data_IF_490902872089
#
_entry.id   IF_490902872089
#
_cell.length_a   1.000
_cell.length_b   1.000
_cell.length_c   1.000
_cell.angle_alpha   90.00
_cell.angle_beta   90.00
_cell.angle_gamma   90.00
#
_symmetry.space_group_name_H-M   'P 1'
#
loop_
_entity.id
_entity.type
_entity.pdbx_description
1 polymer ?
#
# COMPACT_ATOMS: atom_id res chain seq x y z
N UNK A 1 15.18 -7.37 71.65
CA UNK A 1 14.73 -6.34 70.66
C UNK A 1 15.56 -6.46 69.14
N UNK A 2 14.93 -7.59 68.37
CA UNK A 2 15.50 -7.92 67.29
C UNK A 2 14.54 -7.52 66.37
N UNK A 3 14.66 -7.11 65.35
CA UNK A 3 14.45 -7.07 63.83
C UNK A 3 12.72 -7.49 63.58
N UNK A 4 11.65 -6.63 63.46
CA UNK A 4 10.69 -6.75 63.01
C UNK A 4 10.46 -5.91 61.73
N UNK A 5 10.93 -5.16 61.77
CA UNK A 5 10.95 -3.99 60.76
C UNK A 5 11.71 -3.97 59.44
N UNK A 6 11.74 -5.20 58.47
CA UNK A 6 12.14 -4.53 57.19
C UNK A 6 11.60 -5.67 56.01
N UNK A 7 10.38 -6.55 56.81
CA UNK A 7 9.71 -7.27 55.32
C UNK A 7 8.49 -6.77 54.61
N UNK A 8 8.27 -5.99 56.08
CA UNK A 8 6.90 -4.84 55.37
C UNK A 8 6.89 -4.47 54.15
N UNK A 9 7.95 -3.45 53.92
CA UNK A 9 8.59 -2.47 52.96
C UNK A 9 9.09 -3.02 51.36
N UNK A 10 9.38 -4.20 51.96
CA UNK A 10 9.59 -5.52 50.98
C UNK A 10 8.10 -5.85 50.06
N UNK A 11 6.95 -5.91 50.79
CA UNK A 11 6.21 -6.31 50.01
C UNK A 11 5.13 -4.99 49.91
N UNK A 12 5.68 -3.93 49.98
CA UNK A 12 4.96 -2.42 49.23
C UNK A 12 5.67 -2.32 47.72
N UNK A 13 6.69 -3.12 47.79
CA UNK A 13 7.30 -2.90 46.40
C UNK A 13 7.41 -3.70 45.71
N UNK A 14 6.30 -4.66 46.01
CA UNK A 14 5.23 -5.47 44.91
C UNK A 14 4.04 -4.57 44.61
N UNK A 15 4.12 -3.90 44.09
CA UNK A 15 2.90 -3.09 43.05
C UNK A 15 2.81 -3.97 42.20
N UNK A 16 0.91 -5.07 42.78
CA UNK A 16 0.73 -5.51 41.25
C UNK A 16 0.31 -4.61 40.67
N UNK A 17 1.68 -4.01 39.73
CA UNK A 17 0.47 -3.17 38.59
C UNK A 17 -0.20 -4.56 37.69
N UNK A 18 -1.08 -5.11 38.16
CA UNK A 18 -2.51 -5.79 37.29
C UNK A 18 -2.91 -4.26 36.11
N UNK A 19 -1.89 -4.29 35.06
CA UNK A 19 -2.64 -3.82 33.69
C UNK A 19 -3.53 -5.20 32.67
N UNK A 20 -4.62 -5.29 33.50
CA UNK A 20 -5.76 -5.70 32.86
C UNK A 20 -5.90 -4.87 32.01
N UNK A 21 -5.62 -4.06 31.06
CA UNK A 21 -5.87 -3.20 30.07
C UNK A 21 -6.80 -4.14 29.14
N UNK A 22 -8.12 -4.60 29.05
CA UNK A 22 -9.10 -5.22 28.63
C UNK A 22 -9.99 -4.19 27.70
N UNK A 23 -9.45 -4.30 26.53
CA UNK A 23 -10.47 -3.53 25.38
C UNK A 23 -9.92 -1.84 25.22
N UNK A 24 -9.27 -1.49 24.63
CA UNK A 24 -9.13 -0.60 24.15
C UNK A 24 -9.79 -0.33 23.03
N UNK A 25 -10.90 0.40 22.58
CA UNK A 25 -11.68 0.59 21.86
C UNK A 25 -10.57 1.47 20.91
N UNK A 26 -10.24 1.44 19.73
CA UNK A 26 -9.28 2.27 18.29
C UNK A 26 -9.88 3.47 18.43
N UNK A 27 -9.00 4.33 18.37
CA UNK A 27 -9.40 5.64 17.88
C UNK A 27 -11.04 6.24 17.72
N UNK A 28 -11.24 5.47 16.53
CA UNK A 28 -12.38 5.28 15.56
C UNK A 28 -13.63 4.43 16.45
N UNK A 29 -13.48 3.86 17.49
CA UNK A 29 -14.31 3.46 18.56
C UNK A 29 -14.73 1.75 17.35
N UNK A 30 -14.39 1.49 16.95
CA UNK A 30 -14.56 0.29 15.88
C UNK A 30 -13.97 -0.71 15.40
N UNK A 31 -14.08 -1.69 15.28
CA UNK A 31 -13.33 -2.28 13.72
C UNK A 31 -13.73 -1.47 12.17
N UNK A 32 -12.68 -1.45 11.01
CA UNK A 32 -12.54 -1.09 10.39
C UNK A 32 -13.46 -2.40 9.25
N UNK A 33 -14.40 -1.82 8.60
CA UNK A 33 -14.87 -2.39 7.48
C UNK A 33 -14.83 -2.56 5.97
N UNK A 34 -14.04 -2.09 5.55
CA UNK A 34 -14.03 -1.22 4.31
C UNK A 34 -12.77 -0.48 4.10
N UNK A 35 -11.91 -0.21 2.85
CA UNK A 35 -10.71 0.25 2.78
C UNK A 35 -10.81 1.78 3.16
N UNK A 36 -12.05 2.14 2.66
CA UNK A 36 -12.14 3.81 3.39
C UNK A 36 -12.61 4.16 3.93
N UNK A 37 -12.90 3.36 5.13
CA UNK A 37 -12.27 3.68 7.03
C UNK A 37 -11.53 4.05 7.01
N UNK A 38 -10.29 3.55 6.27
CA UNK A 38 -8.54 3.87 6.54
C UNK A 38 -8.56 5.10 6.85
N UNK A 39 -8.54 6.02 5.59
CA UNK A 39 -8.76 7.41 5.64
C UNK A 39 -9.84 7.85 6.88
N UNK A 40 -11.13 7.98 6.85
CA UNK A 40 -11.69 8.58 8.24
C UNK A 40 -11.22 8.53 9.24
N UNK A 41 -10.36 7.13 9.82
CA UNK A 41 -9.66 6.36 10.78
C UNK A 41 -8.38 7.76 11.01
N UNK A 42 -7.62 7.38 10.19
CA UNK A 42 -6.29 8.47 10.26
C UNK A 42 -6.69 9.96 10.25
N UNK A 43 -8.24 10.78 10.21
CA UNK A 43 -8.19 11.92 10.14
C UNK A 43 -8.25 12.21 11.90
N UNK A 44 -8.67 10.85 12.52
CA UNK A 44 -8.51 11.25 14.38
C UNK A 44 -7.07 11.72 14.49
N UNK A 45 -5.67 11.15 14.04
CA UNK A 45 -4.26 11.17 14.17
C UNK A 45 -4.04 12.59 14.15
N UNK A 46 -4.78 13.62 13.01
CA UNK A 46 -4.18 14.87 13.42
C UNK A 46 -4.59 15.47 14.42
N UNK A 47 -3.82 16.52 15.02
CA UNK A 47 -4.09 17.01 16.34
C UNK A 47 -4.44 18.83 15.69
N UNK A 48 -4.52 18.96 14.55
CA UNK A 48 -5.41 19.99 13.76
C UNK A 48 -5.47 19.54 12.45
N UNK A 49 -6.17 20.74 11.35
CA UNK A 49 -7.17 20.81 10.30
C UNK A 49 -5.14 21.50 9.55
N UNK A 50 -4.12 21.79 9.56
CA UNK A 50 -3.06 22.46 9.27
C UNK A 50 -2.31 21.37 9.18
N UNK A 51 -2.05 20.42 9.88
CA UNK A 51 -1.58 19.22 9.55
C UNK A 51 -2.16 18.22 8.34
N UNK A 52 -3.70 18.03 8.63
CA UNK A 52 -3.99 16.81 7.88
C UNK A 52 -3.93 17.42 6.38
N UNK A 53 -4.35 18.91 5.57
CA UNK A 53 -4.14 19.74 4.88
C UNK A 53 -2.81 19.16 4.39
N UNK A 54 -1.43 19.44 5.32
CA UNK A 54 -0.30 19.59 4.66
C UNK A 54 -0.10 17.90 4.68
N UNK A 55 -0.89 16.71 4.92
CA UNK A 55 -0.28 15.42 4.62
C UNK A 55 -1.08 15.32 3.03
N UNK A 56 -2.32 15.70 3.13
CA UNK A 56 -2.91 14.88 1.80
C UNK A 56 -2.02 16.14 0.62
N UNK A 57 -1.57 17.37 1.18
CA UNK A 57 -0.60 18.16 0.12
C UNK A 57 0.77 16.88 0.12
N UNK A 58 1.36 16.48 0.76
CA UNK A 58 2.29 15.48 0.44
C UNK A 58 2.12 14.30 -0.23
N UNK A 59 0.84 13.62 -0.16
CA UNK A 59 0.39 13.06 -0.81
C UNK A 59 0.65 12.61 -1.87
N UNK A 60 1.73 12.37 -2.73
CA UNK A 60 1.57 12.71 -4.67
C UNK A 60 0.45 11.96 -5.20
N UNK A 61 0.14 12.19 -5.78
CA UNK A 61 -1.16 12.29 -6.61
C UNK A 61 -0.78 12.04 -8.08
N UNK A 62 -1.45 11.25 -8.71
CA UNK A 62 -0.42 10.80 -10.17
C UNK A 62 -0.89 11.84 -10.85
N UNK A 63 -0.03 12.45 -11.68
CA UNK A 63 -0.09 13.78 -12.54
C UNK A 63 -1.42 13.50 -13.18
N UNK A 64 -2.23 14.60 -13.92
CA UNK A 64 -3.05 14.39 -15.00
C UNK A 64 -2.81 13.46 -16.13
N UNK A 65 -1.50 13.86 -16.67
CA UNK A 65 -1.13 13.21 -17.83
C UNK A 65 -0.88 11.63 -17.79
N UNK A 66 -0.50 11.28 -16.34
CA UNK A 66 -0.11 10.12 -15.82
C UNK A 66 -1.82 9.12 -15.66
N UNK A 67 -2.45 10.08 -15.59
CA UNK A 67 -4.25 9.42 -15.23
C UNK A 67 -4.57 9.10 -16.87
N UNK A 68 -4.43 10.45 -17.45
CA UNK A 68 -5.08 10.27 -18.65
C UNK A 68 -4.56 9.01 -19.99
N UNK A 69 -2.99 9.18 -19.44
CA UNK A 69 -2.19 8.00 -20.61
C UNK A 69 -2.61 6.74 -20.19
N UNK A 70 -2.75 6.39 -19.21
CA UNK A 70 -2.94 4.51 -18.41
C UNK A 70 -4.56 4.70 -18.31
N UNK A 71 -5.97 5.39 -18.52
CA UNK A 71 -7.19 5.68 -18.88
C UNK A 71 -7.00 5.60 -20.18
N UNK A 72 -6.13 5.98 -21.64
CA UNK A 72 -6.17 5.62 -22.80
C UNK A 72 -5.43 4.99 -23.51
N UNK A 73 -4.42 4.04 -22.22
CA UNK A 73 -3.26 3.10 -22.91
C UNK A 73 -4.63 1.88 -23.94
N UNK A 74 -5.35 1.62 -23.42
CA UNK A 74 -5.46 0.30 -24.33
C UNK A 74 -6.72 0.97 -25.57
N UNK A 75 -7.36 2.65 -25.52
CA UNK A 75 -7.76 3.11 -27.14
C UNK A 75 -6.73 3.21 -27.56
N UNK A 76 -5.69 3.45 -27.37
CA UNK A 76 -4.28 3.11 -28.69
C UNK A 76 -3.69 2.03 -28.65
N UNK A 77 -4.14 1.00 -27.93
CA UNK A 77 -3.88 -0.37 -28.63
C UNK A 77 -4.54 -0.91 -29.44
N UNK A 78 -5.67 -0.32 -29.39
CA UNK A 78 -7.35 -0.45 -30.05
C UNK A 78 -7.10 0.22 -31.80
N UNK A 79 -6.87 1.11 -31.50
CA UNK A 79 -6.58 2.23 -32.69
C UNK A 79 -5.45 1.82 -33.56
N UNK A 80 -4.52 1.62 -33.14
CA UNK A 80 -3.27 0.34 -33.79
C UNK A 80 -4.31 -0.59 -34.64
N UNK A 81 -4.90 -1.63 -33.68
CA UNK A 81 -5.50 -2.59 -34.10
C UNK A 81 -6.49 -2.24 -35.26
N UNK A 82 -6.93 -1.54 -34.86
CA UNK A 82 -7.75 -0.66 -36.37
C UNK A 82 -7.07 -0.40 -37.49
N UNK A 83 -6.13 0.18 -37.34
CA UNK A 83 -5.30 0.56 -38.09
C UNK A 83 -4.43 -0.43 -39.22
N UNK A 84 -4.47 -1.40 -38.43
CA UNK A 84 -3.55 -3.03 -39.24
C UNK A 84 -4.82 -4.21 -39.59
N UNK A 85 -4.20 -3.81 -40.83
CA UNK A 85 -4.63 -5.20 -41.57
C UNK A 85 -3.95 -6.53 -40.84
N UNK A 86 -4.50 -7.74 -40.66
CA UNK A 86 -4.29 -9.01 -40.34
C UNK A 86 -3.13 -8.94 -39.42
N UNK A 87 -3.56 -7.85 -38.46
CA UNK A 87 -2.72 -8.01 -37.13
C UNK A 87 -0.66 -7.25 -37.46
N UNK A 88 -0.82 -6.76 -38.95
CA UNK A 88 0.45 -6.29 -39.32
C UNK A 88 1.47 -5.69 -38.13
N UNK A 89 0.60 -4.72 -37.58
CA UNK A 89 1.20 -3.96 -36.48
C UNK A 89 1.66 -4.58 -35.46
N UNK A 90 1.40 -5.86 -34.73
CA UNK A 90 1.58 -7.12 -33.65
C UNK A 90 0.57 -6.50 -32.16
N UNK A 91 0.01 -5.06 -32.45
CA UNK A 91 -0.68 -4.82 -31.10
C UNK A 91 -1.72 -5.52 -30.63
N UNK A 92 -2.09 -6.95 -31.23
CA UNK A 92 -3.39 -7.63 -30.78
C UNK A 92 -2.93 -8.22 -29.87
N UNK A 93 -1.49 -9.16 -29.22
CA UNK A 93 -1.18 -9.22 -28.25
C UNK A 93 -0.82 -8.91 -27.11
N UNK A 94 -0.12 -7.35 -27.37
CA UNK A 94 0.15 -6.43 -26.52
C UNK A 94 -1.18 -5.73 -25.64
N UNK A 95 -2.13 -5.68 -26.40
CA UNK A 95 -3.63 -5.30 -25.59
C UNK A 95 -3.98 -6.02 -24.83
N UNK A 96 -3.95 -7.29 -24.97
CA UNK A 96 -4.35 -8.59 -24.18
C UNK A 96 -3.46 -8.87 -23.21
N UNK A 97 -1.92 -8.59 -23.14
CA UNK A 97 -0.85 -8.33 -22.06
C UNK A 97 -1.60 -7.49 -21.04
N UNK A 98 -1.60 -5.88 -22.04
CA UNK A 98 -2.12 -4.71 -21.20
C UNK A 98 -3.34 -4.99 -20.06
N UNK A 99 -4.83 -5.61 -21.14
CA UNK A 99 -5.71 -5.77 -19.69
C UNK A 99 -5.14 -6.97 -18.76
N UNK A 100 -4.65 -7.81 -19.26
CA UNK A 100 -4.06 -9.10 -18.15
C UNK A 100 -3.35 -8.45 -16.91
N UNK A 101 -2.71 -7.07 -17.48
CA UNK A 101 -1.61 -6.83 -16.16
C UNK A 101 -2.60 -5.84 -15.41
N UNK A 102 -3.39 -4.98 -16.26
CA UNK A 102 -4.71 -4.23 -15.47
C UNK A 102 -5.29 -4.76 -14.65
N UNK A 103 -5.91 -6.08 -14.61
CA UNK A 103 -6.36 -6.69 -13.65
C UNK A 103 -5.64 -7.55 -12.88
N UNK A 104 -4.58 -7.43 -13.05
CA UNK A 104 -3.07 -8.10 -11.94
C UNK A 104 -3.36 -7.06 -10.80
N UNK A 105 -2.98 -5.93 -11.59
CA UNK A 105 -2.98 -5.10 -10.63
C UNK A 105 -3.82 -4.26 -9.95
N UNK A 106 -4.86 -4.46 -10.22
CA UNK A 106 -6.44 -3.87 -9.52
C UNK A 106 -6.31 -4.71 -8.51
N UNK A 107 -6.35 -6.10 -8.67
CA UNK A 107 -6.63 -6.98 -7.75
C UNK A 107 -5.44 -7.16 -6.90
N UNK A 108 -4.33 -7.03 -7.01
CA UNK A 108 -3.33 -6.75 -5.87
C UNK A 108 -3.59 -5.45 -5.30
N UNK A 109 -3.78 -4.58 -5.90
CA UNK A 109 -4.19 -3.44 -4.88
C UNK A 109 -5.15 -3.38 -3.92
N UNK A 110 -6.29 -4.32 -4.67
CA UNK A 110 -7.93 -4.55 -3.78
C UNK A 110 -7.20 -5.31 -2.67
N UNK A 111 -6.05 -6.22 -2.57
CA UNK A 111 -5.86 -7.19 -1.78
C UNK A 111 -4.79 -6.32 -0.54
N UNK A 112 -4.35 -5.55 -0.95
CA UNK A 112 -3.36 -4.88 -0.22
C UNK A 112 -4.10 -4.13 0.80
N UNK A 113 -5.07 -3.13 0.10
CA UNK A 113 -5.64 -2.65 1.24
C UNK A 113 -6.74 -3.46 2.01
N UNK A 114 -7.17 -4.57 2.03
CA UNK A 114 -7.73 -5.47 2.50
C UNK A 114 -7.30 -5.91 3.83
N UNK A 115 -5.86 -6.30 3.38
CA UNK A 115 -4.89 -6.60 4.05
C UNK A 115 -4.56 -5.38 4.83
N UNK A 116 -4.32 -4.36 4.71
CA UNK A 116 -4.23 -3.13 5.96
C UNK A 116 -5.17 -2.98 6.85
N UNK A 117 -6.68 -3.17 6.91
CA UNK A 117 -7.51 -3.37 7.49
C UNK A 117 -7.98 -4.61 8.40
N UNK A 118 -7.05 -5.71 8.02
CA UNK A 118 -6.99 -6.51 9.11
C UNK A 118 -5.76 -6.46 10.22
N UNK A 119 -4.55 -5.81 9.10
CA UNK A 119 -3.42 -5.19 10.43
C UNK A 119 -4.25 -4.36 11.41
N UNK A 120 -4.78 -3.16 10.80
CA UNK A 120 -5.11 -2.48 12.01
C UNK A 120 -6.01 -2.94 12.71
N UNK A 121 -7.68 -3.41 12.38
CA UNK A 121 -7.91 -4.48 13.09
C UNK A 121 -7.50 -5.38 14.03
N UNK A 122 -6.23 -5.90 13.93
CA UNK A 122 -5.72 -6.88 14.37
C UNK A 122 -5.13 -6.01 15.89
N UNK A 123 -3.97 -4.81 16.02
CA UNK A 123 -3.27 -4.48 16.13
C UNK A 123 -4.31 -3.49 16.94
N UNK A 124 -5.11 -3.25 16.90
CA UNK A 124 -6.21 -2.34 17.43
C UNK A 124 -6.68 -2.77 19.12
N UNK A 125 -6.57 -4.51 18.99
CA UNK A 125 -7.11 -4.92 20.23
C UNK A 125 -6.20 -5.62 21.34
N UNK A 126 -5.83 -4.56 22.12
CA UNK A 126 -4.93 -5.00 22.87
C UNK A 126 -4.84 -6.41 24.01
N UNK A 127 -6.13 -6.31 23.73
CA UNK A 127 -6.32 -7.58 25.08
C UNK A 127 -6.04 -9.10 24.70
N UNK A 128 -5.71 -9.16 23.64
CA UNK A 128 -4.52 -10.88 23.35
C UNK A 128 -3.43 -10.45 22.03
N UNK A 129 -2.18 -9.41 22.97
CA UNK A 129 -1.54 -9.27 21.78
C UNK A 129 -0.42 -10.30 21.90
N UNK A 130 0.24 -11.17 21.04
CA UNK A 130 1.00 -11.97 21.31
C UNK A 130 1.87 -12.00 19.90
N UNK A 131 3.53 -12.50 19.85
CA UNK A 131 3.93 -12.37 19.06
C UNK A 131 3.84 -13.18 17.82
N UNK A 132 3.08 -13.87 17.86
CA UNK A 132 2.46 -14.72 16.83
C UNK A 132 1.65 -13.74 15.85
N UNK A 133 1.00 -12.68 16.15
CA UNK A 133 0.04 -11.84 15.23
C UNK A 133 1.21 -11.17 14.82
N UNK A 134 2.20 -10.52 15.14
CA UNK A 134 3.05 -9.37 14.26
C UNK A 134 3.25 -10.03 14.01
N UNK A 135 4.00 -11.34 13.63
CA UNK A 135 4.94 -12.16 12.79
C UNK A 135 3.90 -12.54 11.48
N UNK A 136 2.39 -13.12 11.72
CA UNK A 136 1.82 -13.44 11.17
C UNK A 136 1.76 -11.55 9.85
N UNK A 137 0.98 -10.80 10.72
CA UNK A 137 1.16 -9.27 9.68
C UNK A 137 2.88 -8.88 9.05
N UNK A 138 3.89 -9.21 10.01
CA UNK A 138 5.18 -9.05 9.02
C UNK A 138 5.36 -9.62 7.68
N UNK A 139 5.12 -11.10 7.85
CA UNK A 139 5.58 -11.84 6.51
C UNK A 139 4.12 -11.61 5.99
N UNK A 140 2.89 -11.46 5.82
CA UNK A 140 1.81 -10.46 4.66
C UNK A 140 2.07 -9.37 4.40
N UNK A 141 2.62 -8.80 4.83
CA UNK A 141 3.68 -7.28 4.34
C UNK A 141 4.34 -7.40 3.31
N UNK A 142 5.42 -8.72 4.11
CA UNK A 142 7.04 -9.11 2.23
C UNK A 142 6.31 -9.92 2.09
N UNK A 143 5.24 -10.82 1.75
CA UNK A 143 4.46 -11.53 0.81
C UNK A 143 4.07 -10.44 -0.11
N UNK A 144 3.54 -9.65 0.47
CA UNK A 144 2.77 -8.45 -0.45
C UNK A 144 4.05 -7.48 -1.05
N UNK A 145 5.02 -7.37 -0.77
CA UNK A 145 5.89 -6.47 -1.10
C UNK A 145 6.68 -7.04 -2.48
N UNK A 146 6.78 -8.67 -2.43
CA UNK A 146 7.38 -9.68 -3.16
C UNK A 146 6.13 -10.07 -4.25
N UNK A 147 4.60 -9.78 -4.14
CA UNK A 147 3.98 -9.40 -5.16
C UNK A 147 4.18 -8.41 -5.93
N UNK A 148 4.03 -7.11 -5.32
CA UNK A 148 4.28 -5.81 -6.01
C UNK A 148 5.18 -6.36 -6.77
N UNK A 149 6.67 -6.78 -6.53
CA UNK A 149 8.12 -6.63 -7.47
C UNK A 149 7.79 -7.67 -8.52
N UNK A 150 7.24 -8.85 -8.37
CA UNK A 150 6.39 -9.68 -9.49
C UNK A 150 5.46 -8.72 -10.30
N UNK A 151 4.75 -8.05 -10.17
CA UNK A 151 4.16 -7.36 -11.15
C UNK A 151 4.56 -6.18 -11.85
N UNK A 152 5.99 -5.74 -10.82
CA UNK A 152 6.57 -4.72 -11.95
C UNK A 152 7.16 -5.11 -12.55
N UNK A 153 8.05 -6.67 -12.31
CA UNK A 153 8.55 -7.16 -13.61
C UNK A 153 7.52 -7.32 -14.74
N UNK A 154 6.35 -7.88 -14.49
CA UNK A 154 5.32 -8.22 -15.46
C UNK A 154 5.15 -6.83 -16.53
N UNK A 155 4.91 -5.89 -15.89
CA UNK A 155 4.92 -4.29 -16.57
C UNK A 155 5.93 -3.96 -17.11
N UNK A 156 7.54 -3.94 -17.00
CA UNK A 156 8.52 -3.89 -17.42
C UNK A 156 8.74 -4.86 -18.36
N UNK A 157 8.30 -5.42 -18.50
CA UNK A 157 8.99 -7.09 -19.92
C UNK A 157 7.62 -6.71 -20.68
N UNK A 158 6.01 -6.01 -20.49
CA UNK A 158 5.28 -5.59 -21.59
C UNK A 158 5.84 -4.77 -22.16
N UNK A 159 6.36 -3.42 -21.50
CA UNK A 159 7.15 -2.60 -21.61
C UNK A 159 7.96 -2.39 -22.78
N UNK A 160 9.00 -3.37 -22.65
CA UNK A 160 10.14 -4.21 -23.75
C UNK A 160 9.30 -4.00 -24.64
N UNK A 161 8.64 -5.46 -24.39
CA UNK A 161 8.21 -6.06 -25.66
C UNK A 161 7.18 -4.86 -26.69
N UNK A 162 6.29 -4.30 -25.71
CA UNK A 162 5.70 -3.00 -27.21
C UNK A 162 7.18 -2.46 -27.54
N UNK A 163 8.28 -1.74 -27.25
CA UNK A 163 9.13 -0.83 -27.40
C UNK A 163 9.88 -1.65 -28.81
N UNK A 164 9.99 -3.45 -28.52
CA UNK A 164 10.46 -4.05 -29.17
C UNK A 164 9.89 -4.19 -30.51
N UNK A 165 8.53 -4.33 -30.75
CA UNK A 165 7.54 -4.20 -31.91
C UNK A 165 7.70 -3.08 -32.44
N UNK A 166 7.56 -1.58 -31.99
CA UNK A 166 7.60 -0.65 -31.92
C UNK A 166 8.96 -0.22 -33.12
N UNK A 167 9.71 -0.69 -32.78
CA UNK A 167 11.75 -0.40 -33.57
C UNK A 167 11.44 -1.43 -34.51
N UNK A 168 10.52 -2.35 -34.57
CA UNK A 168 10.55 -2.98 -36.00
C UNK A 168 9.82 -2.56 -37.28
N UNK A 169 9.28 -1.43 -36.67
CA UNK A 169 8.14 -0.96 -37.50
C UNK A 169 8.82 0.08 -38.53
N UNK A 170 8.64 -0.01 -40.13
CA UNK A 170 9.56 0.38 -41.12
C UNK A 170 8.94 1.66 -41.17
N UNK A 171 10.06 2.82 -40.67
CA UNK A 171 9.58 4.54 -40.51
C UNK A 171 9.16 5.13 -42.15
N UNK A 172 10.26 4.59 -43.20
CA UNK A 172 10.31 4.89 -44.33
C UNK A 172 9.50 4.39 -45.65
N UNK A 173 8.28 3.66 -45.06
CA UNK A 173 7.38 2.55 -46.00
C UNK A 173 6.81 4.13 -46.92
N UNK A 174 5.69 3.18 -47.79
CA UNK A 174 5.07 3.94 -48.46
C UNK A 174 3.60 4.68 -47.78
N UNK A 175 3.38 4.47 -46.82
CA UNK A 175 2.22 4.52 -45.98
C UNK A 175 2.84 5.46 -44.59
N UNK A 176 4.05 6.28 -44.79
CA UNK A 176 4.63 6.93 -43.34
C UNK A 176 4.31 7.55 -42.21
N UNK A 177 2.73 7.95 -42.40
CA UNK A 177 2.06 8.84 -41.64
C UNK A 177 1.00 7.84 -40.93
N UNK A 178 0.77 6.32 -40.92
CA UNK A 178 0.22 5.55 -40.64
C UNK A 178 1.09 5.25 -39.58
N UNK A 179 2.02 4.79 -40.54
CA UNK A 179 3.26 3.87 -39.08
C UNK A 179 4.37 5.25 -38.10
N UNK A 180 3.45 6.26 -38.47
CA UNK A 180 3.94 7.62 -37.51
C UNK A 180 2.82 7.71 -36.28
N UNK A 181 1.51 7.66 -36.65
CA UNK A 181 0.71 7.29 -35.55
C UNK A 181 0.93 6.23 -34.65
N UNK A 182 0.95 4.83 -35.33
CA UNK A 182 1.55 3.83 -35.03
C UNK A 182 2.52 3.81 -33.86
N UNK A 183 3.56 4.54 -34.22
CA UNK A 183 4.46 4.37 -33.41
C UNK A 183 4.26 5.60 -32.33
N UNK A 184 3.48 6.56 -32.49
CA UNK A 184 3.49 7.79 -31.03
C UNK A 184 2.47 6.75 -30.59
N UNK A 185 1.29 5.92 -30.74
CA UNK A 185 0.68 5.58 -29.90
C UNK A 185 1.10 4.26 -28.91
N UNK A 186 2.27 3.59 -29.63
CA UNK A 186 2.87 2.32 -28.95
C UNK A 186 3.88 3.42 -27.63
N UNK A 187 4.57 4.42 -28.16
CA UNK A 187 5.04 5.63 -27.24
C UNK A 187 4.55 5.85 -26.02
N UNK A 188 2.91 6.40 -26.14
CA UNK A 188 2.09 6.70 -25.27
C UNK A 188 1.70 5.66 -24.33
N UNK A 189 1.26 4.05 -24.94
CA UNK A 189 1.17 2.93 -24.31
C UNK A 189 2.44 2.67 -23.37
N UNK A 190 3.63 2.90 -23.56
CA UNK A 190 4.78 2.33 -23.06
C UNK A 190 4.72 2.98 -21.77
N UNK A 191 4.93 4.21 -22.31
CA UNK A 191 4.96 5.78 -20.85
C UNK A 191 3.84 5.51 -19.48
N UNK A 192 2.65 5.13 -20.17
CA UNK A 192 1.91 4.50 -19.10
C UNK A 192 1.96 3.22 -18.46
N UNK A 193 2.65 2.22 -19.31
CA UNK A 193 3.03 0.56 -18.43
C UNK A 193 4.30 1.55 -17.60
N UNK A 194 5.19 2.03 -17.92
CA UNK A 194 5.94 2.49 -17.01
C UNK A 194 5.88 3.05 -15.99
N UNK A 195 4.91 4.28 -15.84
CA UNK A 195 3.86 4.94 -15.16
C UNK A 195 3.45 3.70 -13.46
N UNK A 196 2.57 2.78 -14.55
CA UNK A 196 2.39 1.96 -13.27
C UNK A 196 2.97 1.13 -12.76
N UNK A 197 4.40 0.89 -13.23
CA UNK A 197 5.59 0.15 -12.30
C UNK A 197 6.32 1.20 -11.55
N UNK A 198 6.01 2.49 -11.98
CA UNK A 198 6.23 3.58 -10.68
C UNK A 198 5.62 3.61 -9.63
N UNK A 199 4.41 3.42 -10.02
CA UNK A 199 3.46 3.34 -9.10
C UNK A 199 3.38 2.50 -8.18
N UNK A 200 3.57 1.28 -8.61
CA UNK A 200 3.73 -0.35 -7.36
C UNK A 200 4.74 -0.23 -6.92
N UNK A 201 5.87 0.41 -7.18
CA UNK A 201 7.37 0.39 -5.92
C UNK A 201 6.94 2.14 -5.44
N UNK A 202 5.90 2.74 -5.79
CA UNK A 202 5.65 3.67 -4.31
C UNK A 202 4.99 3.47 -3.45
N UNK A 203 4.05 2.07 -3.20
CA UNK A 203 3.36 1.12 -2.06
C UNK A 203 4.45 0.89 -1.82
N UNK A 204 5.71 0.23 -2.06
CA UNK A 204 6.77 -0.35 -1.13
C UNK A 204 6.97 0.65 0.31
N UNK A 205 7.09 1.64 0.10
CA UNK A 205 7.66 2.35 1.16
C UNK A 205 6.52 2.65 2.36
N UNK A 206 5.03 2.98 2.14
CA UNK A 206 4.58 3.34 2.92
C UNK A 206 3.67 1.67 3.82
N UNK A 207 4.33 0.13 3.15
CA UNK A 207 4.51 -1.05 3.93
C UNK A 207 5.33 -0.89 4.87
N UNK A 208 6.44 -0.43 4.34
CA UNK A 208 7.78 -0.92 4.94
C UNK A 208 7.79 -0.16 6.48
N UNK A 209 6.72 0.98 6.15
CA UNK A 209 7.15 1.94 7.13
C UNK A 209 6.09 1.43 8.44
N UNK A 210 4.70 0.81 7.59
CA UNK A 210 3.56 0.44 8.85
C UNK A 210 4.27 -0.94 9.57
N UNK A 211 5.25 -2.21 8.56
CA UNK A 211 6.08 -3.34 9.09
C UNK A 211 6.71 -2.54 10.27
N UNK A 212 8.11 -1.45 10.22
CA UNK A 212 8.55 -1.41 11.10
C UNK A 212 7.84 -0.79 12.84
N UNK A 213 6.63 0.03 12.41
CA UNK A 213 5.82 0.31 13.57
C UNK A 213 5.08 -1.19 13.93
N UNK A 214 4.71 -2.13 13.82
CA UNK A 214 4.60 -3.16 13.82
C UNK A 214 5.52 -3.57 14.61
N UNK A 215 6.68 -3.79 14.39
CA UNK A 215 7.86 -4.38 15.04
C UNK A 215 8.21 -3.35 16.29
N UNK A 216 8.39 -2.24 16.09
CA UNK A 216 7.70 -1.43 17.61
C UNK A 216 6.92 -1.72 18.36
N UNK A 217 5.54 -1.79 18.04
CA UNK A 217 4.33 -2.56 18.86
C UNK A 217 4.98 -3.94 19.18
N UNK A 218 5.26 -4.70 18.78
CA UNK A 218 5.77 -6.06 19.13
C UNK A 218 6.71 -5.78 20.70
N UNK A 219 7.69 -4.68 20.44
CA UNK A 219 8.80 -4.47 21.25
C UNK A 219 8.73 -4.21 22.62
N UNK A 220 7.18 -2.72 22.41
CA UNK A 220 6.19 -2.50 23.62
C UNK A 220 5.72 -3.33 24.20
N UNK A 221 5.04 -4.33 23.74
CA UNK A 221 4.50 -5.94 24.58
C UNK A 221 5.56 -6.34 25.16
N UNK A 222 6.71 -7.09 24.57
CA UNK A 222 7.68 -7.32 25.33
C UNK A 222 7.97 -6.68 26.74
N UNK A 223 8.22 -5.40 26.27
CA UNK A 223 8.94 -4.49 27.71
C UNK A 223 7.33 -5.01 28.30
N UNK A 224 6.66 -4.55 28.30
CA UNK A 224 5.40 -4.37 29.72
C UNK A 224 4.92 -5.74 29.95
N UNK A 225 5.21 -6.76 29.25
CA UNK A 225 5.11 -8.17 30.05
C UNK A 225 6.39 -8.32 30.97
N UNK A 226 7.41 -7.53 30.51
CA UNK A 226 8.56 -7.40 32.07
C UNK A 226 8.41 -6.62 33.04
N UNK A 227 7.05 -5.67 33.16
CA UNK A 227 6.85 -5.33 34.24
C UNK A 227 8.03 -3.87 34.32
N UNK A 228 8.52 -3.57 33.06
CA UNK A 228 9.38 -2.08 32.93
C UNK A 228 8.42 -1.20 32.36
N UNK A 229 7.86 -0.77 32.10
CA UNK A 229 6.84 0.22 32.07
C UNK A 229 5.44 0.25 32.79
N UNK A 230 4.66 1.40 32.97
CA UNK A 230 3.88 2.02 33.47
C UNK A 230 2.66 1.64 32.21
N UNK A 231 1.10 1.43 32.71
CA UNK A 231 0.06 1.36 32.02
C UNK A 231 0.19 2.54 31.24
N UNK A 232 -0.12 3.94 31.76
CA UNK A 232 -0.07 4.80 30.95
C UNK A 232 1.11 5.43 29.95
N UNK A 233 2.71 4.97 30.08
CA UNK A 233 3.71 4.96 29.48
C UNK A 233 3.54 3.65 28.19
N UNK A 234 2.98 2.37 28.36
CA UNK A 234 2.62 1.13 27.64
C UNK A 234 1.50 2.16 26.34
N UNK A 235 0.62 2.18 27.34
CA UNK A 235 -0.66 3.01 26.29
C UNK A 235 -0.41 4.24 25.73
N UNK A 236 0.42 4.88 26.03
CA UNK A 236 1.12 6.44 25.45
C UNK A 236 2.06 5.97 24.15
N UNK A 237 2.84 4.91 24.37
CA UNK A 237 3.47 4.82 23.35
C UNK A 237 2.76 3.74 22.11
N UNK A 238 1.85 2.63 22.43
CA UNK A 238 0.97 1.99 21.31
C UNK A 238 0.08 2.76 21.04
N UNK A 239 -0.72 4.00 21.63
CA UNK A 239 -1.29 4.89 20.77
C UNK A 239 -0.51 6.00 19.46
N UNK A 240 0.63 6.19 19.62
CA UNK A 240 1.79 6.91 19.09
C UNK A 240 1.57 5.66 17.92
N UNK A 241 2.34 4.53 18.00
CA UNK A 241 2.73 3.37 17.02
C UNK A 241 1.29 3.09 15.85
N UNK A 242 0.10 3.22 16.47
CA UNK A 242 -1.27 2.92 15.76
C UNK A 242 -1.66 4.26 14.97
N UNK A 243 -1.13 5.63 15.72
CA UNK A 243 -1.65 6.44 14.71
C UNK A 243 -0.01 6.81 13.36
N UNK A 244 0.64 6.13 13.88
CA UNK A 244 1.66 6.17 12.53
C UNK A 244 1.38 5.04 11.88
N UNK A 245 0.65 4.27 12.00
CA UNK A 245 0.17 3.30 11.32
C UNK A 245 -1.09 3.39 10.57
N UNK A 246 -2.04 4.38 10.91
CA UNK A 246 -2.96 4.81 10.63
C UNK A 246 -2.47 5.60 9.27
N UNK A 247 -1.53 6.75 9.75
CA UNK A 247 -1.07 7.87 8.93
C UNK A 247 -0.38 6.94 7.49
N UNK A 248 0.28 6.01 7.40
CA UNK A 248 0.53 5.09 6.40
C UNK A 248 0.22 4.72 5.99
N UNK A 249 -0.87 4.15 6.57
CA UNK A 249 -2.03 2.91 5.67
C UNK A 249 -2.85 3.84 5.10
N UNK A 250 -3.13 5.61 5.71
CA UNK A 250 -3.76 6.13 4.81
C UNK A 250 -3.15 6.33 3.07
N UNK A 251 -1.72 6.97 3.28
CA UNK A 251 -0.85 7.07 2.51
C UNK A 251 -0.76 6.01 0.73
N UNK A 252 -0.64 4.63 1.62
CA UNK A 252 -0.70 3.53 1.09
C UNK A 252 -2.36 3.24 0.20
N UNK A 253 -2.90 3.46 0.68
CA UNK A 253 -4.59 3.90 0.43
C UNK A 253 -4.71 4.66 -0.72
N UNK A 254 -4.23 5.81 -0.82
CA UNK A 254 -4.71 7.23 -1.69
C UNK A 254 -3.60 6.75 -3.00
N UNK A 255 -2.23 6.15 -2.56
CA UNK A 255 -1.90 6.01 -3.62
C UNK A 255 -2.01 4.68 -4.49
N UNK A 256 -2.48 3.56 -3.40
CA UNK A 256 -3.97 2.79 -4.25
C UNK A 256 -4.64 2.76 -5.03
N UNK A 257 -5.56 4.20 -5.29
CA UNK A 257 -6.26 4.56 -5.86
C UNK A 257 -6.65 4.47 -6.98
N UNK A 258 -5.52 4.96 -7.97
CA UNK A 258 -5.46 4.38 -9.12
C UNK A 258 -5.45 3.17 -9.81
N UNK A 259 -4.86 2.84 -9.09
CA UNK A 259 -4.37 1.16 -9.47
C UNK A 259 -5.68 0.50 -8.98
N UNK A 260 -6.49 0.22 -8.34
CA UNK A 260 -8.13 0.12 -7.55
C UNK A 260 -9.16 0.45 -8.75
N UNK A 261 -8.80 1.32 -9.87
CA UNK A 261 -10.06 1.67 -10.91
C UNK A 261 -9.34 1.24 -11.93
N UNK A 262 -7.83 0.61 -12.14
CA UNK A 262 -7.56 0.26 -13.47
C UNK A 262 -8.61 -0.60 -14.39
N UNK A 263 -9.24 -1.84 -13.70
CA UNK A 263 -10.56 -2.57 -14.03
C UNK A 263 -11.16 -1.90 -15.06
N UNK A 264 -11.94 -0.89 -14.87
CA UNK A 264 -13.18 -0.06 -15.04
C UNK A 264 -12.89 1.25 -16.26
N UNK A 265 -11.42 0.72 -16.79
CA UNK A 265 -11.17 1.18 -18.17
C UNK A 265 -11.44 0.49 -18.94
N UNK A 266 -11.68 -0.29 -19.43
CA UNK A 266 -11.91 -1.75 -20.16
C UNK A 266 -13.24 -2.24 -19.83
#
# INVERSE_FOLDING_TARGET
>A
MYKQISLLILFSLFYISHSLISDYTPIIGRDLLTPADITRASLLTYDDQNKALTFAKSIQIETPMDVFNITFSNFYLNNIISLSNNNAFGAQSHYNNLISLYNGVNNLSLIGLNNSINYINTISKFTNMDTSKFQKITTSINDFKSNITSMQQIANSLAVAINNTKNTLPVNSPNSEVYKIVIDNYQLVIGSIVSISTHLEDLKTPLTEINSYITGIQNEVDFYLQFISTDQEYMASMNSFIKLILYRSNTFYSRSLLLTRLKDFF
#
